data_IF_239853885828
#
_entry.id   IF_239853885828
#
_cell.length_a   1.000
_cell.length_b   1.000
_cell.length_c   1.000
_cell.angle_alpha   90.00
_cell.angle_beta   90.00
_cell.angle_gamma   90.00
#
_symmetry.space_group_name_H-M   'P 1'
#
loop_
_entity.id
_entity.type
_entity.pdbx_description
1 polymer ?
#
# COMPACT_ATOMS: atom_id res chain seq x y z
N UNK A 1 -4.96 -12.35 -22.82
CA UNK A 1 -5.99 -12.93 -21.13
C UNK A 1 -5.69 -12.53 -20.00
N UNK A 2 -7.11 -12.23 -19.71
CA UNK A 2 -7.42 -11.31 -18.37
C UNK A 2 -6.74 -12.48 -17.41
N UNK A 3 -5.84 -11.93 -16.26
CA UNK A 3 -5.60 -12.44 -15.28
C UNK A 3 -5.98 -12.87 -14.00
N UNK A 4 -6.69 -14.00 -14.30
CA UNK A 4 -8.25 -14.62 -13.21
C UNK A 4 -7.17 -15.51 -12.59
N UNK A 5 -7.00 -14.69 -10.94
CA UNK A 5 -6.34 -15.38 -9.90
C UNK A 5 -7.46 -15.89 -9.04
N UNK A 6 -7.08 -17.20 -8.35
CA UNK A 6 -7.88 -17.69 -7.52
C UNK A 6 -7.49 -18.08 -6.20
N UNK A 7 -8.39 -17.54 -5.17
CA UNK A 7 -8.12 -17.93 -4.18
C UNK A 7 -9.33 -18.32 -3.17
N UNK A 8 -9.13 -19.47 -2.87
CA UNK A 8 -9.87 -20.76 -2.03
C UNK A 8 -10.76 -20.82 -3.30
N UNK A 9 -10.89 -20.76 -4.64
CA UNK A 9 -12.14 -21.40 -5.45
C UNK A 9 -12.67 -19.87 -5.87
N UNK A 10 -12.29 -19.11 -5.02
CA UNK A 10 -13.17 -17.79 -5.74
C UNK A 10 -12.62 -16.68 -6.00
N UNK A 11 -12.72 -16.23 -7.41
CA UNK A 11 -11.56 -15.44 -8.01
C UNK A 11 -11.69 -14.13 -7.07
N UNK A 12 -10.40 -13.57 -7.09
CA UNK A 12 -10.28 -12.04 -6.68
C UNK A 12 -10.77 -11.04 -7.42
N UNK A 13 -11.35 -10.34 -6.55
CA UNK A 13 -11.91 -8.84 -8.04
C UNK A 13 -10.75 -8.08 -7.48
N UNK A 14 -11.35 -6.95 -8.45
CA UNK A 14 -10.75 -5.81 -7.60
C UNK A 14 -10.81 -4.91 -6.28
N UNK A 15 -12.33 -5.28 -5.35
CA UNK A 15 -12.15 -4.99 -4.54
C UNK A 15 -11.76 -5.85 -3.67
N UNK A 16 -11.49 -6.75 -3.58
CA UNK A 16 -10.19 -7.44 -2.67
C UNK A 16 -8.93 -7.03 -2.84
N UNK A 17 -8.45 -6.16 -4.13
CA UNK A 17 -7.27 -5.91 -4.23
C UNK A 17 -7.18 -4.66 -3.53
N UNK A 18 -8.45 -3.74 -3.30
CA UNK A 18 -8.47 -2.82 -2.88
C UNK A 18 -8.60 -2.89 -0.98
N UNK A 19 -9.34 -3.86 -0.67
CA UNK A 19 -9.12 -4.06 0.68
C UNK A 19 -7.66 -4.75 1.24
N UNK A 20 -7.44 -5.87 0.35
CA UNK A 20 -6.24 -5.84 0.94
C UNK A 20 -4.87 -4.78 1.06
N UNK A 21 -4.78 -3.56 -0.21
CA UNK A 21 -4.55 -2.27 0.48
C UNK A 21 -4.62 -1.21 0.88
N UNK A 22 -5.90 -1.56 1.58
CA UNK A 22 -6.05 -0.77 2.59
C UNK A 22 -6.27 -0.96 4.09
N UNK A 23 -6.41 -2.58 3.87
CA UNK A 23 -5.81 -3.39 5.44
C UNK A 23 -4.27 -3.04 5.54
N UNK A 24 -3.37 -3.24 4.56
CA UNK A 24 -1.95 -3.14 4.87
C UNK A 24 -1.43 -1.87 5.01
N UNK A 25 -2.03 -0.95 4.32
CA UNK A 25 -1.62 0.53 4.00
C UNK A 25 0.00 0.31 2.75
N UNK A 26 -0.88 -0.65 1.69
CA UNK A 26 0.54 -0.96 0.96
C UNK A 26 -0.21 -1.11 -0.51
N UNK A 27 -0.02 0.02 -1.21
CA UNK A 27 -0.45 -0.02 -3.07
C UNK A 27 -0.42 -1.28 -3.47
N UNK A 28 -1.49 -1.67 -3.92
CA UNK A 28 -1.82 -3.08 -4.81
C UNK A 28 -2.07 -2.69 -6.53
N UNK A 29 -1.50 -2.64 -6.97
CA UNK A 29 -1.70 -1.24 -8.41
C UNK A 29 -2.75 -2.39 -9.96
N UNK A 30 -2.14 -4.02 -9.24
CA UNK A 30 -2.84 -4.68 -10.36
C UNK A 30 -3.15 -6.08 -10.06
N UNK A 31 -3.82 -7.05 -10.98
CA UNK A 31 -3.82 -8.23 -10.41
C UNK A 31 -2.66 -8.56 -10.79
N UNK A 32 -1.45 -8.55 -10.93
CA UNK A 32 -0.04 -9.05 -11.21
C UNK A 32 0.82 -8.99 -9.78
N UNK A 33 0.83 -7.73 -9.46
CA UNK A 33 1.37 -7.79 -8.19
C UNK A 33 0.14 -8.09 -7.43
N UNK A 34 -0.96 -8.53 -7.22
CA UNK A 34 -2.03 -9.17 -6.24
C UNK A 34 -1.00 -10.25 -6.57
N UNK A 35 -1.01 -11.34 -7.39
CA UNK A 35 -0.73 -12.58 -7.52
C UNK A 35 0.69 -13.10 -6.82
N UNK A 36 1.39 -12.09 -7.25
CA UNK A 36 3.22 -12.22 -6.85
C UNK A 36 3.25 -11.71 -5.13
N UNK A 37 2.34 -10.99 -5.09
CA UNK A 37 1.83 -11.34 -3.25
C UNK A 37 1.68 -12.06 -2.96
N UNK A 38 -0.05 -12.87 -3.15
CA UNK A 38 -0.64 -14.11 -2.90
C UNK A 38 0.49 -15.31 -2.96
N UNK A 39 1.28 -15.84 -4.31
CA UNK A 39 2.64 -16.76 -4.55
C UNK A 39 3.26 -16.18 -3.10
N UNK A 40 4.09 -15.47 -2.52
CA UNK A 40 5.15 -15.16 -1.97
C UNK A 40 4.60 -15.73 -0.74
N UNK A 41 3.12 -15.28 -0.26
CA UNK A 41 2.55 -15.17 1.03
C UNK A 41 1.82 -16.85 1.62
N UNK A 42 1.77 -17.31 0.42
CA UNK A 42 1.75 -18.67 0.81
C UNK A 42 2.81 -19.57 0.90
N UNK A 43 3.95 -19.00 0.67
CA UNK A 43 4.74 -19.76 0.66
C UNK A 43 5.35 -20.46 2.42
N UNK A 44 5.98 -21.63 2.69
CA UNK A 44 5.61 -22.46 3.99
C UNK A 44 5.91 -21.64 5.12
N UNK A 45 7.03 -21.01 4.84
CA UNK A 45 8.14 -19.91 5.79
C UNK A 45 7.22 -18.60 6.01
N UNK A 46 6.16 -18.56 5.30
CA UNK A 46 5.15 -17.08 5.40
C UNK A 46 3.78 -17.21 6.48
N UNK A 47 3.95 -18.43 7.38
CA UNK A 47 2.60 -18.57 7.87
C UNK A 47 1.95 -17.60 8.94
N UNK A 48 2.61 -16.50 9.30
CA UNK A 48 2.14 -15.46 10.00
C UNK A 48 1.25 -14.54 8.43
N UNK A 49 2.37 -14.50 7.89
CA UNK A 49 1.68 -13.22 6.75
C UNK A 49 0.60 -13.86 6.01
N UNK A 50 0.48 -15.35 5.55
CA UNK A 50 -0.46 -16.09 5.29
C UNK A 50 -1.95 -16.12 5.90
N UNK A 51 -2.10 -16.05 7.49
CA UNK A 51 -2.57 -15.88 8.40
C UNK A 51 -3.83 -14.45 8.07
N UNK A 52 -2.34 -13.46 8.37
CA UNK A 52 -2.85 -12.03 8.15
C UNK A 52 -3.89 -11.69 6.74
N UNK A 53 -3.32 -12.27 5.32
CA UNK A 53 -4.11 -12.19 3.97
C UNK A 53 -5.00 -13.36 3.77
N UNK A 54 -5.23 -14.22 4.32
CA UNK A 54 -6.41 -14.92 4.88
C UNK A 54 -7.72 -14.06 5.26
N UNK A 55 -7.21 -13.92 6.65
CA UNK A 55 -8.15 -12.74 7.39
C UNK A 55 -8.75 -11.65 6.89
N UNK A 56 -7.44 -10.77 6.01
CA UNK A 56 -8.20 -9.62 5.11
C UNK A 56 -9.28 -10.10 4.25
N UNK A 57 -8.74 -11.38 3.72
CA UNK A 57 -9.69 -11.43 2.36
C UNK A 57 -11.03 -12.28 2.94
N UNK A 58 -11.06 -12.70 3.69
CA UNK A 58 -12.45 -13.01 4.67
C UNK A 58 -13.39 -12.78 5.63
N UNK A 59 -12.38 -11.70 6.08
CA UNK A 59 -13.42 -11.20 7.14
C UNK A 59 -13.20 -9.59 6.66
N UNK A 60 -11.88 -8.87 6.07
CA UNK A 60 -11.63 -7.18 5.62
C UNK A 60 -11.18 -6.90 7.27
N UNK A 61 -10.79 -7.56 7.99
CA UNK A 61 -10.13 -7.05 9.15
C UNK A 61 -8.30 -7.25 9.34
N UNK A 62 -7.62 -6.26 9.72
CA UNK A 62 -6.58 -6.42 9.44
C UNK A 62 -6.37 -5.84 10.54
N UNK A 63 -5.21 -6.90 11.51
CA UNK A 63 -4.83 -6.16 12.45
C UNK A 63 -2.87 -6.11 12.34
N UNK A 64 -2.77 -5.44 12.85
CA UNK A 64 -0.80 -4.85 12.17
C UNK A 64 -0.52 -5.71 13.23
N UNK A 65 -0.57 -6.18 14.23
CA UNK A 65 0.84 -6.85 15.22
C UNK A 65 0.37 -8.92 14.33
N UNK A 66 -0.02 -8.76 14.26
CA UNK A 66 -0.53 -10.26 13.55
C UNK A 66 -0.03 -11.21 12.15
N UNK A 67 0.99 -10.55 11.49
CA UNK A 67 1.76 -10.68 10.17
C UNK A 67 1.20 -9.38 9.54
N UNK A 68 0.69 -8.44 9.78
CA UNK A 68 0.55 -7.34 8.57
C UNK A 68 1.88 -6.88 8.44
N UNK A 69 2.87 -6.68 9.09
CA UNK A 69 4.21 -6.24 9.10
C UNK A 69 4.48 -6.63 8.13
N UNK A 70 4.95 -8.46 8.07
CA UNK A 70 5.28 -9.36 7.22
C UNK A 70 4.51 -9.35 5.71
N UNK A 71 3.54 -8.76 5.74
CA UNK A 71 2.29 -8.78 4.57
C UNK A 71 3.16 -7.60 3.65
N UNK A 72 3.23 -6.55 4.30
CA UNK A 72 3.76 -5.07 3.84
C UNK A 72 5.17 -5.28 3.57
N UNK A 73 6.20 -6.13 3.94
CA UNK A 73 7.63 -5.98 3.22
C UNK A 73 7.47 -7.21 2.52
N UNK A 74 6.64 -8.05 1.63
CA UNK A 74 6.60 -8.85 0.78
C UNK A 74 6.34 -7.86 -0.07
N UNK A 75 4.72 -7.43 0.47
CA UNK A 75 3.89 -6.44 -1.11
C UNK A 75 4.78 -5.04 -1.23
N UNK A 76 5.79 -4.97 -0.49
CA UNK A 76 7.39 -3.93 -1.25
C UNK A 76 8.26 -4.73 -1.67
N UNK A 77 8.25 -5.77 -1.40
CA UNK A 77 9.37 -6.51 -1.91
C UNK A 77 8.93 -6.77 -3.52
N UNK A 78 8.10 -7.43 -3.58
CA UNK A 78 6.88 -7.86 -5.06
C UNK A 78 7.20 -6.33 -6.02
N UNK A 79 6.55 -5.53 -5.64
CA UNK A 79 6.59 -4.30 -6.35
C UNK A 79 8.25 -3.51 -6.41
N UNK A 80 8.80 -3.97 -5.81
CA UNK A 80 10.76 -3.36 -6.39
C UNK A 80 10.92 -4.34 -7.22
N UNK A 81 10.46 -5.50 -7.40
CA UNK A 81 11.64 -7.10 -7.83
C UNK A 81 10.44 -6.90 -9.58
N UNK A 82 8.82 -6.51 -9.34
CA UNK A 82 8.35 -6.28 -10.91
C UNK A 82 8.45 -5.11 -11.29
N UNK A 83 9.27 -3.97 -10.47
CA UNK A 83 9.97 -2.92 -11.53
C UNK A 83 8.43 -1.63 -11.14
N UNK A 84 7.93 -1.52 -10.07
CA UNK A 84 6.84 -0.72 -9.65
C UNK A 84 7.66 0.43 -8.73
N UNK A 85 7.43 1.86 -9.94
CA UNK A 85 7.97 3.21 -9.02
C UNK A 85 7.46 3.34 -8.00
N UNK A 86 7.66 3.81 -6.99
CA UNK A 86 6.76 5.28 -5.81
C UNK A 86 6.67 6.18 -6.56
N UNK A 87 5.57 7.32 -6.71
CA UNK A 87 5.43 8.06 -7.56
C UNK A 87 5.53 9.00 -6.16
N UNK A 88 6.11 10.49 -6.52
CA UNK A 88 6.23 11.23 -5.09
C UNK A 88 4.48 11.53 -4.29
N UNK A 89 3.84 11.43 -4.93
CA UNK A 89 2.17 11.47 -4.17
C UNK A 89 2.08 10.30 -3.38
N UNK A 90 2.01 8.93 -3.71
CA UNK A 90 2.38 7.77 -3.18
C UNK A 90 3.00 7.42 -1.98
N UNK A 91 4.01 8.29 -1.85
CA UNK A 91 5.17 8.43 -1.14
C UNK A 91 4.72 9.58 0.41
N UNK A 92 3.92 10.60 -0.16
CA UNK A 92 3.25 11.23 0.91
C UNK A 92 2.35 11.21 1.56
N UNK A 93 1.23 10.06 0.38
CA UNK A 93 0.51 9.15 1.06
C UNK A 93 0.20 8.52 2.30
N UNK A 94 1.60 7.62 2.34
CA UNK A 94 2.06 6.90 3.14
C UNK A 94 2.85 7.13 4.48
N UNK A 95 3.05 8.58 4.32
CA UNK A 95 3.19 9.21 5.31
C UNK A 95 2.35 9.43 6.30
N UNK A 96 1.47 10.39 5.51
CA UNK A 96 -0.18 10.66 5.55
C UNK A 96 -1.02 9.54 6.38
N UNK A 97 -0.81 8.44 6.23
CA UNK A 97 -1.58 7.18 6.22
C UNK A 97 -1.25 6.91 7.70
N UNK A 98 0.12 6.53 8.05
CA UNK A 98 1.35 6.52 9.10
C UNK A 98 0.59 7.70 10.41
N UNK A 99 0.53 8.68 10.03
CA UNK A 99 0.11 9.66 11.11
C UNK A 99 -1.19 9.10 11.91
N UNK A 100 -1.04 8.97 12.99
CA UNK A 100 -2.21 8.75 13.31
C UNK A 100 -3.16 10.01 14.04
N UNK A 101 -2.64 11.13 14.36
CA UNK A 101 -2.71 12.83 14.73
C UNK A 101 -3.30 13.14 13.57
N UNK A 102 -5.23 13.67 13.34
CA UNK A 102 -5.31 14.59 12.64
C UNK A 102 -4.52 15.69 12.82
N UNK A 103 -4.12 16.53 13.90
CA UNK A 103 -3.24 17.34 13.73
C UNK A 103 -1.86 17.60 13.04
N UNK A 104 -1.47 16.90 13.38
CA UNK A 104 0.05 16.20 12.07
C UNK A 104 -0.15 16.41 10.63
N UNK A 105 -1.38 15.59 10.04
CA UNK A 105 -1.79 15.17 8.78
C UNK A 105 -2.14 16.95 8.49
N UNK A 106 -2.13 18.31 9.14
CA UNK A 106 -3.30 19.11 8.71
C UNK A 106 -1.76 20.33 9.07
N UNK A 107 -0.78 20.09 10.13
CA UNK A 107 0.51 20.70 10.50
C UNK A 107 1.25 20.67 8.53
N UNK A 108 1.42 19.21 8.05
CA UNK A 108 2.50 19.01 7.64
C UNK A 108 1.73 19.30 6.12
N UNK A 109 0.46 19.11 5.78
CA UNK A 109 -0.08 19.67 4.83
C UNK A 109 0.08 21.17 4.31
N UNK A 110 -0.35 22.45 5.55
CA UNK A 110 0.24 23.30 5.72
C UNK A 110 1.35 23.85 5.63
N UNK A 111 2.65 23.41 6.17
CA UNK A 111 3.84 23.29 5.74
C UNK A 111 3.99 23.17 4.21
N UNK A 112 3.79 22.31 3.69
CA UNK A 112 3.90 21.71 2.36
C UNK A 112 3.73 23.15 1.27
N UNK A 113 2.35 23.52 1.16
CA UNK A 113 1.61 24.42 0.85
C UNK A 113 2.15 25.69 1.20
N UNK A 114 3.04 26.38 2.14
CA UNK A 114 3.49 27.25 2.67
C UNK A 114 4.98 27.36 1.73
N UNK A 115 5.67 26.17 2.07
CA UNK A 115 7.19 26.11 1.02
C UNK A 115 6.52 26.08 -0.55
N UNK A 116 5.67 25.24 -1.37
CA UNK A 116 5.37 25.54 -2.58
C UNK A 116 4.85 27.10 -2.56
N UNK A 117 4.25 28.15 -1.95
CA UNK A 117 4.16 29.06 -2.52
C UNK A 117 5.46 29.99 -2.16
N UNK A 118 6.29 29.55 -0.91
CA UNK A 118 7.81 30.43 -0.89
C UNK A 118 8.05 30.08 -2.11
N UNK A 119 8.30 28.78 -2.72
CA UNK A 119 9.22 28.63 -4.14
C UNK A 119 8.63 29.06 -5.23
N UNK A 120 7.37 29.17 -5.66
CA UNK A 120 6.82 30.00 -6.66
C UNK A 120 7.09 31.43 -6.21
N UNK A 121 7.22 32.03 -5.35
CA UNK A 121 7.59 33.41 -5.22
C UNK A 121 8.97 33.73 -5.55
N UNK A 122 9.84 32.72 -5.28
CA UNK A 122 11.16 32.86 -5.04
C UNK A 122 11.49 32.78 -7.15
N UNK A 123 10.48 31.29 -7.41
CA UNK A 123 11.03 31.61 -8.81
C UNK A 123 10.09 32.58 -9.41
N UNK A 124 9.53 33.36 -8.97
CA UNK A 124 8.86 34.67 -9.91
C UNK A 124 9.44 35.80 -9.40
N UNK A 125 10.30 36.03 -8.78
CA UNK A 125 11.33 37.29 -8.69
C UNK A 125 12.64 36.78 -9.57
N UNK A 126 12.66 35.91 -9.77
CA UNK A 126 13.89 35.11 -10.92
C UNK A 126 13.58 35.41 -12.35
N UNK A 127 12.20 36.00 -12.78
CA UNK A 127 12.15 36.72 -14.07
C UNK A 127 12.19 38.07 -14.01
#
# INVERSE_FOLDING_TARGET
>A
MKLKIQYKGRSITPRDLERLSNCFGEKIDDMKLCQAVILRVMQSHNALARGAVVRALDTGRCAAGEGGRDVRKIIRRARRELGYTYTWHEHYDRIVAGLTSFELKVAIAGIFRSLLNALRFLFRMAD
#
